data_IF_935937546169
#
_entry.id   IF_935937546169
#
_cell.length_a   1.000
_cell.length_b   1.000
_cell.length_c   1.000
_cell.angle_alpha   90.00
_cell.angle_beta   90.00
_cell.angle_gamma   90.00
#
_symmetry.space_group_name_H-M   'P 1'
#
loop_
_entity.id
_entity.type
_entity.pdbx_description
1 polymer ?
#
# COMPACT_ATOMS: atom_id res chain seq x y z
N UNK A 1 67.95 -58.45 -22.16
CA UNK A 1 66.97 -58.47 -21.41
C UNK A 1 66.32 -57.51 -22.07
N UNK A 2 65.82 -56.57 -22.07
CA UNK A 2 65.25 -55.01 -21.99
C UNK A 2 63.81 -55.29 -22.84
N UNK A 3 63.55 -55.73 -23.64
CA UNK A 3 62.16 -55.87 -24.54
C UNK A 3 61.43 -56.13 -23.88
N UNK A 4 61.03 -57.21 -23.23
CA UNK A 4 59.69 -58.17 -22.90
C UNK A 4 59.19 -56.58 -21.52
N UNK A 5 59.71 -55.98 -20.81
CA UNK A 5 58.93 -55.15 -19.97
C UNK A 5 58.67 -53.90 -20.90
N UNK A 6 59.15 -53.67 -21.62
CA UNK A 6 58.51 -52.68 -22.89
C UNK A 6 57.26 -52.52 -23.41
N UNK A 7 57.42 -54.19 -23.98
CA UNK A 7 55.98 -54.53 -24.56
C UNK A 7 54.59 -54.70 -23.54
N UNK A 8 54.89 -55.24 -22.46
CA UNK A 8 54.00 -55.35 -21.58
C UNK A 8 53.36 -53.63 -20.79
N UNK A 9 54.18 -52.70 -20.60
CA UNK A 9 53.52 -51.29 -20.61
C UNK A 9 52.70 -51.11 -22.19
N UNK A 10 53.59 -50.98 -23.19
CA UNK A 10 52.55 -51.19 -24.52
C UNK A 10 51.33 -51.49 -24.01
N UNK A 11 51.47 -52.70 -24.02
CA UNK A 11 50.37 -53.43 -24.20
C UNK A 11 49.22 -52.85 -23.02
N UNK A 12 49.46 -52.73 -22.04
CA UNK A 12 48.80 -51.94 -20.35
C UNK A 12 48.28 -51.10 -21.06
N UNK A 13 49.11 -50.00 -21.87
CA UNK A 13 48.55 -49.01 -22.13
C UNK A 13 47.38 -48.79 -22.78
N UNK A 14 47.80 -49.76 -24.50
CA UNK A 14 46.91 -49.62 -25.17
C UNK A 14 45.29 -50.29 -24.69
N UNK A 15 45.57 -51.60 -23.69
CA UNK A 15 44.26 -51.75 -23.08
C UNK A 15 43.49 -50.78 -22.63
N UNK A 16 43.99 -50.31 -21.93
CA UNK A 16 43.62 -49.34 -21.17
C UNK A 16 43.00 -47.92 -21.67
N UNK A 17 43.79 -47.47 -22.71
CA UNK A 17 43.24 -46.77 -23.96
C UNK A 17 41.96 -47.13 -24.23
N UNK A 18 42.09 -48.81 -25.11
CA UNK A 18 40.75 -48.82 -25.41
C UNK A 18 39.42 -49.33 -24.80
N UNK A 19 39.72 -49.44 -22.85
CA UNK A 19 38.74 -49.48 -22.16
C UNK A 19 38.16 -47.61 -21.68
N UNK A 20 39.12 -47.11 -21.61
CA UNK A 20 38.81 -45.61 -21.41
C UNK A 20 37.74 -44.89 -22.41
N UNK A 21 38.38 -45.62 -24.09
CA UNK A 21 38.19 -44.75 -25.29
C UNK A 21 36.39 -45.49 -25.00
N UNK A 22 36.08 -46.17 -25.17
CA UNK A 22 34.70 -47.29 -24.82
C UNK A 22 34.03 -46.96 -23.77
N UNK A 23 34.35 -46.41 -22.97
CA UNK A 23 33.60 -45.73 -21.70
C UNK A 23 33.29 -44.53 -22.10
N UNK A 24 34.31 -43.51 -22.58
CA UNK A 24 33.73 -42.13 -22.79
C UNK A 24 32.61 -42.26 -24.48
N UNK A 25 33.08 -42.89 -24.77
CA UNK A 25 31.99 -43.27 -26.70
C UNK A 25 30.85 -44.19 -26.06
N UNK A 26 30.84 -44.77 -24.86
CA UNK A 26 29.31 -45.68 -24.19
C UNK A 26 28.47 -44.08 -23.73
N UNK A 27 29.36 -43.62 -23.08
CA UNK A 27 29.06 -42.66 -22.00
C UNK A 27 28.53 -41.48 -22.84
N UNK A 28 29.12 -41.01 -24.04
CA UNK A 28 28.61 -39.44 -24.23
C UNK A 28 27.60 -40.21 -25.29
N UNK A 29 27.39 -41.92 -25.51
CA UNK A 29 26.18 -41.91 -26.44
C UNK A 29 25.26 -42.24 -25.45
N UNK A 30 25.06 -42.88 -24.56
CA UNK A 30 24.16 -42.82 -23.46
C UNK A 30 23.76 -41.25 -22.85
N UNK A 31 24.45 -40.33 -23.23
CA UNK A 31 23.61 -38.62 -22.91
C UNK A 31 23.39 -37.85 -23.85
N UNK A 32 23.32 -39.01 -25.01
CA UNK A 32 22.93 -38.39 -26.10
C UNK A 32 21.31 -39.14 -26.94
N UNK A 33 21.54 -40.10 -26.39
CA UNK A 33 20.17 -40.78 -26.92
C UNK A 33 18.77 -40.86 -25.55
N UNK A 34 19.34 -40.64 -24.44
CA UNK A 34 18.51 -40.57 -22.81
C UNK A 34 18.52 -38.41 -22.81
N UNK A 35 18.05 -37.85 -24.18
CA UNK A 35 17.39 -36.65 -23.81
C UNK A 35 17.89 -35.67 -22.95
N UNK A 36 18.78 -35.97 -22.25
CA UNK A 36 19.17 -34.90 -20.90
C UNK A 36 19.47 -33.08 -22.12
N UNK A 37 18.32 -32.73 -22.59
CA UNK A 37 18.83 -31.79 -23.05
C UNK A 37 19.42 -30.27 -22.29
N UNK A 38 20.83 -30.75 -22.23
CA UNK A 38 22.00 -29.45 -21.84
C UNK A 38 21.21 -28.39 -23.38
N UNK A 39 20.61 -27.55 -23.29
CA UNK A 39 20.38 -26.29 -23.84
C UNK A 39 21.59 -25.61 -24.11
N UNK A 40 22.59 -26.05 -25.23
CA UNK A 40 23.03 -25.12 -26.05
C UNK A 40 22.39 -23.99 -26.66
N UNK A 41 22.57 -23.15 -25.79
CA UNK A 41 21.45 -21.84 -27.04
C UNK A 41 22.57 -21.77 -28.06
N UNK A 42 23.02 -22.30 -29.27
CA UNK A 42 24.05 -22.07 -30.40
C UNK A 42 23.83 -20.61 -31.01
N UNK A 43 24.35 -19.43 -30.33
CA UNK A 43 24.32 -18.24 -30.75
C UNK A 43 24.29 -18.49 -32.74
N UNK A 44 23.71 -17.88 -33.17
CA UNK A 44 23.62 -17.81 -34.66
C UNK A 44 24.61 -17.24 -35.16
N UNK A 45 25.67 -17.90 -35.72
CA UNK A 45 27.27 -17.48 -36.62
C UNK A 45 26.40 -16.95 -37.98
N UNK A 46 26.32 -15.99 -38.31
CA UNK A 46 25.92 -14.89 -39.30
C UNK A 46 26.62 -16.11 -40.53
N UNK A 47 25.75 -16.98 -41.47
CA UNK A 47 26.34 -17.14 -42.76
C UNK A 47 25.17 -16.47 -44.06
N UNK A 48 25.18 -15.67 -44.42
CA UNK A 48 24.30 -14.61 -45.52
C UNK A 48 23.65 -15.59 -46.08
N UNK A 49 22.52 -16.72 -45.38
CA UNK A 49 21.45 -17.50 -46.11
C UNK A 49 20.42 -16.95 -45.34
N UNK A 50 19.08 -16.74 -45.77
CA UNK A 50 18.20 -16.56 -45.49
C UNK A 50 17.76 -17.53 -44.66
N UNK A 51 17.68 -17.61 -42.69
CA UNK A 51 17.24 -18.45 -41.99
C UNK A 51 15.76 -17.92 -41.87
N UNK A 52 15.18 -18.64 -41.96
CA UNK A 52 13.60 -18.75 -41.67
C UNK A 52 13.78 -19.16 -39.61
N UNK A 53 13.77 -18.13 -39.06
CA UNK A 53 13.59 -18.58 -37.43
C UNK A 53 12.10 -19.26 -37.33
N UNK A 54 11.86 -20.39 -37.37
CA UNK A 54 10.69 -21.03 -36.95
C UNK A 54 10.58 -20.96 -35.39
N UNK A 55 9.56 -19.81 -35.02
CA UNK A 55 9.56 -20.67 -33.07
C UNK A 55 8.69 -21.82 -33.21
N UNK A 56 9.35 -22.62 -32.33
CA UNK A 56 8.47 -24.18 -31.68
C UNK A 56 8.18 -23.92 -30.58
N UNK A 57 5.94 -23.76 -30.93
CA UNK A 57 5.42 -24.23 -30.02
C UNK A 57 5.65 -25.26 -28.81
N UNK A 58 6.30 -25.06 -27.90
CA UNK A 58 6.20 -25.40 -26.86
C UNK A 58 5.02 -25.36 -26.05
N UNK A 59 4.34 -25.96 -26.13
CA UNK A 59 3.05 -26.61 -25.12
C UNK A 59 3.59 -26.93 -23.64
N UNK A 60 4.25 -26.09 -22.95
CA UNK A 60 4.14 -26.17 -21.55
C UNK A 60 3.20 -26.11 -20.57
N UNK A 61 2.64 -27.02 -20.32
CA UNK A 61 1.16 -27.10 -19.26
C UNK A 61 2.00 -26.63 -18.25
N UNK A 62 2.31 -25.07 -17.60
CA UNK A 62 2.82 -25.39 -16.26
C UNK A 62 1.51 -23.98 -15.38
N UNK A 63 0.72 -25.27 -14.72
CA UNK A 63 -0.12 -24.96 -13.78
C UNK A 63 0.37 -25.03 -12.32
N UNK A 64 1.19 -23.69 -12.12
CA UNK A 64 1.59 -23.64 -10.56
C UNK A 64 0.20 -22.76 -9.79
N UNK A 65 0.24 -22.97 -8.33
CA UNK A 65 -0.34 -22.49 -7.23
C UNK A 65 -1.05 -21.12 -7.48
N UNK A 66 0.10 -20.30 -7.91
CA UNK A 66 0.07 -18.72 -7.78
C UNK A 66 -0.82 -18.49 -9.18
N UNK A 67 -0.80 -19.24 -10.69
CA UNK A 67 -1.25 -19.43 -12.09
C UNK A 67 -3.09 -19.36 -11.63
N UNK A 68 -3.14 -20.56 -10.50
CA UNK A 68 -4.56 -21.06 -10.15
C UNK A 68 -5.09 -19.84 -9.24
N UNK A 69 -4.61 -19.14 -8.22
CA UNK A 69 -4.82 -17.97 -7.69
C UNK A 69 -5.15 -16.73 -8.61
N UNK A 70 -4.24 -16.63 -9.40
CA UNK A 70 -4.17 -15.38 -10.27
C UNK A 70 -6.04 -15.19 -11.39
N UNK A 71 -5.87 -17.06 -12.16
CA UNK A 71 -7.17 -17.01 -12.58
C UNK A 71 -8.32 -16.71 -12.22
N UNK A 72 -8.14 -17.25 -10.31
CA UNK A 72 -9.56 -17.14 -10.03
C UNK A 72 -9.92 -16.14 -9.68
N UNK A 73 -9.07 -14.94 -9.25
CA UNK A 73 -9.08 -13.70 -8.73
C UNK A 73 -9.18 -12.30 -9.52
N UNK A 74 -8.95 -12.32 -10.53
CA UNK A 74 -8.01 -11.31 -11.52
C UNK A 74 -9.35 -11.00 -11.81
N UNK A 75 -10.43 -11.54 -12.16
CA UNK A 75 -11.61 -10.74 -12.36
C UNK A 75 -12.07 -9.32 -11.12
N UNK A 76 -11.95 -9.98 -10.17
CA UNK A 76 -12.31 -9.15 -9.04
C UNK A 76 -11.10 -8.08 -8.45
N UNK A 77 -10.09 -8.02 -9.49
CA UNK A 77 -9.51 -6.48 -9.31
C UNK A 77 -9.39 -5.66 -10.25
N UNK A 78 -9.34 -4.50 -10.01
CA UNK A 78 -9.47 -3.46 -10.95
C UNK A 78 -8.68 -2.08 -10.87
N UNK A 79 -8.19 -1.28 -12.06
CA UNK A 79 -8.30 0.09 -12.03
C UNK A 79 -9.18 0.71 -11.63
N UNK A 80 -8.44 1.80 -10.96
CA UNK A 80 -9.25 2.64 -10.35
C UNK A 80 -8.42 4.01 -10.77
N UNK A 81 -9.05 4.97 -11.46
CA UNK A 81 -8.47 6.15 -12.09
C UNK A 81 -9.51 7.47 -10.99
N UNK A 82 -8.55 8.20 -10.91
CA UNK A 82 -9.19 9.67 -9.94
C UNK A 82 -8.68 11.01 -10.81
N UNK A 83 -10.13 11.21 -11.06
CA UNK A 83 -10.60 12.44 -12.74
C UNK A 83 -10.72 13.67 -11.64
N UNK A 84 -9.97 14.60 -11.90
CA UNK A 84 -10.04 15.88 -11.65
C UNK A 84 -10.04 17.27 -12.50
N UNK A 85 -10.85 18.14 -12.42
CA UNK A 85 -11.23 19.41 -12.90
C UNK A 85 -10.27 19.80 -13.35
N UNK A 86 -9.52 20.02 -14.66
CA UNK A 86 -8.43 20.82 -14.82
C UNK A 86 -8.11 22.26 -14.11
N UNK A 87 -7.45 22.45 -12.87
CA UNK A 87 -7.43 23.97 -12.80
C UNK A 87 -6.98 24.49 -14.04
N UNK A 88 -7.29 25.83 -14.38
CA UNK A 88 -7.14 26.87 -14.93
C UNK A 88 -6.07 28.39 -14.19
N UNK A 89 -4.93 27.38 -13.87
CA UNK A 89 -3.88 28.17 -13.15
C UNK A 89 -2.89 28.67 -14.61
N UNK A 90 -3.69 28.74 -15.89
CA UNK A 90 -2.10 29.53 -16.59
C UNK A 90 -2.04 30.63 -16.68
N UNK A 91 -2.19 31.25 -15.93
CA UNK A 91 -1.82 33.01 -15.71
C UNK A 91 -0.49 33.38 -16.03
N UNK A 92 0.28 32.45 -16.63
CA UNK A 92 1.58 32.38 -17.26
C UNK A 92 1.65 33.65 -18.45
N UNK A 93 0.49 33.53 -18.98
CA UNK A 93 0.50 34.61 -20.38
C UNK A 93 0.59 36.13 -20.14
N UNK A 94 0.66 36.09 -18.86
CA UNK A 94 0.48 38.14 -18.55
C UNK A 94 1.76 38.77 -18.25
N UNK A 95 3.03 38.07 -18.53
CA UNK A 95 4.44 38.25 -17.28
C UNK A 95 5.57 38.56 -19.11
N UNK A 96 4.88 38.25 -20.06
CA UNK A 96 5.97 38.15 -21.11
C UNK A 96 5.00 39.19 -22.25
N UNK A 97 4.92 40.40 -22.08
CA UNK A 97 4.49 41.57 -22.57
C UNK A 97 5.24 41.35 -24.19
N UNK A 98 4.18 41.23 -24.94
CA UNK A 98 4.54 41.78 -26.38
C UNK A 98 3.46 42.60 -26.95
N UNK A 99 3.56 43.98 -26.76
CA UNK A 99 2.86 44.76 -27.34
C UNK A 99 3.08 43.99 -29.31
N UNK A 100 1.68 43.84 -29.50
CA UNK A 100 1.44 44.22 -31.10
C UNK A 100 -0.14 44.57 -31.75
N UNK A 101 -0.70 45.65 -32.06
CA UNK A 101 -1.53 46.07 -32.32
C UNK A 101 -2.37 45.34 -33.79
N UNK A 102 -3.47 44.91 -34.09
CA UNK A 102 -4.14 45.32 -34.85
C UNK A 102 -5.94 43.68 -34.81
N UNK A 103 -6.54 44.40 -34.72
CA UNK A 103 -7.99 44.28 -35.80
C UNK A 103 -8.89 42.49 -35.89
N UNK A 104 -10.14 43.35 -35.30
CA UNK A 104 -11.20 42.94 -35.76
C UNK A 104 -11.51 41.15 -35.46
N UNK A 105 -12.97 41.63 -34.96
CA UNK A 105 -14.44 40.82 -35.19
C UNK A 105 -14.81 39.86 -34.27
N UNK A 106 -14.98 40.29 -33.32
CA UNK A 106 -16.64 39.41 -32.55
C UNK A 106 -16.77 37.65 -33.77
N UNK A 107 -17.11 37.16 -32.70
CA UNK A 107 -18.12 36.27 -32.36
C UNK A 107 -18.01 35.32 -30.91
N UNK A 108 -19.28 35.72 -30.40
CA UNK A 108 -19.66 35.52 -29.01
C UNK A 108 -20.57 33.73 -29.28
N UNK A 109 -19.36 33.20 -29.15
CA UNK A 109 -19.93 31.83 -28.65
C UNK A 109 -19.80 31.07 -27.51
N UNK A 110 -21.10 31.87 -26.55
CA UNK A 110 -21.25 31.22 -25.24
C UNK A 110 -20.99 29.62 -25.04
N UNK A 111 -19.71 29.39 -25.54
CA UNK A 111 -19.40 27.78 -24.97
C UNK A 111 -19.43 26.99 -23.77
N UNK A 112 -20.82 26.68 -23.24
CA UNK A 112 -20.92 26.20 -21.95
C UNK A 112 -19.31 25.34 -21.56
N UNK A 113 -18.74 25.75 -20.91
CA UNK A 113 -17.01 25.26 -20.38
C UNK A 113 -17.39 24.07 -19.80
N UNK A 114 -17.95 22.86 -19.94
CA UNK A 114 -17.95 21.60 -19.36
C UNK A 114 -15.93 21.73 -19.00
N UNK A 115 -15.49 22.07 -17.49
CA UNK A 115 -14.25 21.52 -17.33
C UNK A 115 -14.36 19.93 -17.66
N UNK A 116 -13.09 19.80 -18.41
CA UNK A 116 -12.80 18.83 -18.94
C UNK A 116 -12.25 17.77 -18.01
N UNK A 117 -12.69 16.63 -17.28
CA UNK A 117 -12.01 15.84 -16.54
C UNK A 117 -10.47 15.19 -17.27
N UNK A 118 -9.68 15.59 -16.31
CA UNK A 118 -8.27 14.70 -16.66
C UNK A 118 -7.87 13.72 -15.71
N UNK A 119 -7.61 12.84 -16.10
CA UNK A 119 -6.08 11.47 -14.99
C UNK A 119 -6.06 12.15 -14.46
N UNK A 120 -5.83 12.04 -12.79
CA UNK A 120 -4.73 12.56 -12.34
C UNK A 120 -4.06 12.00 -11.51
N UNK A 121 -4.71 10.68 -10.77
CA UNK A 121 -3.72 9.27 -10.52
C UNK A 121 -4.50 7.92 -10.68
N UNK A 122 -3.91 7.35 -10.56
CA UNK A 122 -4.22 5.43 -11.07
C UNK A 122 -3.63 4.86 -9.91
N UNK A 123 -4.72 3.95 -9.31
CA UNK A 123 -4.29 2.57 -8.66
C UNK A 123 -5.13 1.46 -8.57
N UNK A 124 -4.80 0.76 -7.89
CA UNK A 124 -5.76 -0.79 -8.24
C UNK A 124 -7.34 -0.19 -6.70
N UNK A 125 -7.89 -1.47 -7.20
CA UNK A 125 -9.07 -1.92 -6.30
C UNK A 125 -9.42 -3.11 -6.29
N UNK A 126 -10.04 -3.77 -5.23
CA UNK A 126 -10.60 -4.78 -4.97
C UNK A 126 -12.19 -4.93 -4.95
N UNK A 127 -13.01 -5.72 -5.42
CA UNK A 127 -14.35 -5.92 -5.72
C UNK A 127 -14.48 -7.17 -4.49
N UNK A 128 -14.89 -6.80 -3.42
CA UNK A 128 -15.30 -7.57 -2.42
C UNK A 128 -16.73 -8.16 -1.67
N UNK A 129 -17.64 -7.15 -2.51
CA UNK A 129 -19.27 -7.81 -1.74
C UNK A 129 -20.13 -7.32 -3.02
N UNK A 130 -20.94 -7.94 -3.04
CA UNK A 130 -22.36 -7.79 -4.36
C UNK A 130 -23.20 -7.95 -3.82
N UNK A 131 -24.19 -7.19 -4.21
CA UNK A 131 -25.29 -6.67 -3.02
C UNK A 131 -26.95 -5.98 -4.10
N UNK A 132 -27.50 -7.28 -4.94
CA UNK A 132 -28.82 -5.91 -5.34
C UNK A 132 -27.82 -5.85 -6.83
N UNK A 133 -27.97 -4.59 -7.57
CA UNK A 133 -27.22 -3.76 -8.69
C UNK A 133 -25.96 -3.41 -8.02
N UNK A 134 -25.84 -3.21 -7.31
CA UNK A 134 -24.24 -2.98 -6.23
C UNK A 134 -23.16 -3.73 -6.50
N UNK A 135 -22.28 -2.87 -6.57
CA UNK A 135 -20.70 -3.86 -5.91
C UNK A 135 -19.95 -2.78 -5.07
N UNK A 136 -19.17 -3.23 -4.39
CA UNK A 136 -18.51 -2.63 -3.31
C UNK A 136 -17.04 -2.79 -3.66
N UNK A 137 -16.22 -2.25 -3.95
CA UNK A 137 -14.53 -2.02 -4.02
C UNK A 137 -14.02 -1.25 -3.14
N UNK A 138 -12.73 -1.87 -2.35
CA UNK A 138 -12.03 -1.52 -1.56
C UNK A 138 -11.07 -0.93 -2.45
N UNK A 139 -10.02 0.04 -2.25
CA UNK A 139 -9.06 1.01 -2.58
C UNK A 139 -8.32 1.92 -1.28
N UNK A 140 -7.46 1.97 -1.89
CA UNK A 140 -6.76 3.34 -0.98
C UNK A 140 -7.40 4.96 -1.00
N UNK A 141 -7.46 5.22 0.35
CA UNK A 141 -7.71 6.82 0.44
C UNK A 141 -7.12 7.59 -0.68
N UNK A 142 -5.89 7.69 -0.43
CA UNK A 142 -4.65 8.13 -1.58
C UNK A 142 -5.11 8.11 -3.05
N UNK A 143 -6.02 6.97 -3.22
CA UNK A 143 -6.03 6.91 -5.20
C UNK A 143 -7.31 7.96 -4.92
N UNK A 144 -7.86 8.14 -3.70
CA UNK A 144 -9.74 8.37 -4.62
C UNK A 144 -9.14 10.28 -3.92
N UNK A 145 -8.57 10.52 -3.09
CA UNK A 145 -8.88 11.73 -2.63
C UNK A 145 -8.46 12.64 -3.87
N UNK A 146 -9.07 13.50 -3.39
CA UNK A 146 -9.68 15.20 -4.15
C UNK A 146 -10.29 14.53 -5.72
N UNK A 147 -10.78 13.44 -5.88
CA UNK A 147 -10.92 13.51 -7.21
C UNK A 147 -12.75 13.98 -7.79
N UNK A 148 -12.83 14.84 -8.53
CA UNK A 148 -14.07 15.35 -8.89
C UNK A 148 -14.99 14.24 -9.90
N UNK A 149 -14.46 12.88 -10.13
CA UNK A 149 -14.71 11.73 -10.44
C UNK A 149 -14.06 10.70 -10.46
N UNK A 150 -14.48 9.25 -10.20
CA UNK A 150 -13.75 8.31 -10.01
C UNK A 150 -14.22 6.79 -11.10
N UNK A 151 -13.22 6.90 -11.73
CA UNK A 151 -13.75 5.72 -13.40
C UNK A 151 -12.87 4.18 -12.66
N UNK A 152 -13.73 3.05 -12.61
CA UNK A 152 -12.88 2.01 -12.32
C UNK A 152 -13.30 1.62 -13.64
N UNK A 153 -11.62 0.70 -13.95
CA UNK A 153 -11.57 -0.24 -15.03
C UNK A 153 -11.92 -1.93 -14.98
N UNK A 154 -12.29 -2.23 -15.57
CA UNK A 154 -12.47 -4.34 -15.28
C UNK A 154 -11.77 -4.50 -15.27
N UNK A 155 -11.18 -5.66 -15.59
CA UNK A 155 -9.98 -6.86 -16.01
C UNK A 155 -10.36 -7.22 -17.88
N UNK A 156 -11.76 -6.76 -17.75
CA UNK A 156 -12.16 -6.54 -19.45
C UNK A 156 -11.99 -5.73 -20.00
N UNK A 157 -11.59 -4.92 -19.10
CA UNK A 157 -11.52 -3.40 -19.50
C UNK A 157 -12.15 -2.42 -19.92
N UNK A 158 -13.30 -2.78 -19.32
CA UNK A 158 -15.04 -2.53 -19.14
C UNK A 158 -14.88 -1.35 -18.26
N UNK A 159 -15.16 0.02 -18.75
CA UNK A 159 -15.32 1.45 -17.84
C UNK A 159 -16.32 1.86 -17.21
N UNK A 160 -16.16 1.82 -15.88
CA UNK A 160 -18.08 1.91 -15.11
C UNK A 160 -17.46 3.21 -13.87
N UNK A 161 -18.57 4.27 -13.84
CA UNK A 161 -18.40 4.94 -13.43
C UNK A 161 -18.23 4.88 -12.07
N UNK A 162 -17.40 5.22 -10.82
CA UNK A 162 -18.04 4.63 -9.55
C UNK A 162 -17.87 5.86 -8.34
N UNK A 163 -19.04 5.78 -7.33
CA UNK A 163 -19.58 6.26 -6.31
C UNK A 163 -18.29 6.24 -5.20
N UNK A 164 -18.08 7.15 -4.35
CA UNK A 164 -16.84 6.87 -3.15
C UNK A 164 -18.00 7.02 -1.89
N UNK A 165 -18.49 5.61 -1.46
CA UNK A 165 -19.40 5.31 -0.15
C UNK A 165 -18.81 5.85 1.13
N UNK A 166 -17.36 5.85 1.55
CA UNK A 166 -16.77 6.40 2.56
C UNK A 166 -15.12 6.32 2.05
N UNK A 167 -14.68 6.90 3.39
CA UNK A 167 -13.11 7.62 2.80
C UNK A 167 -12.32 7.52 4.55
N UNK A 168 -11.54 6.93 4.79
CA UNK A 168 -10.56 6.83 5.99
C UNK A 168 -9.20 7.38 5.72
N UNK A 169 -8.69 8.80 5.97
CA UNK A 169 -7.14 9.09 5.82
C UNK A 169 -6.35 8.34 7.09
N UNK A 170 -6.94 8.07 8.27
CA UNK A 170 -5.76 7.56 9.14
C UNK A 170 -5.60 5.99 8.54
N UNK A 171 -6.15 5.13 8.00
CA UNK A 171 -5.71 3.94 7.71
C UNK A 171 -5.54 3.94 6.07
N UNK A 172 -5.67 4.67 5.33
CA UNK A 172 -5.30 5.09 4.17
C UNK A 172 -6.79 4.23 3.33
N UNK A 173 -7.56 3.80 3.38
CA UNK A 173 -8.78 3.00 2.97
C UNK A 173 -10.19 3.80 2.21
N UNK A 174 -10.57 3.40 1.67
CA UNK A 174 -11.68 4.11 0.63
C UNK A 174 -12.51 2.55 0.32
N UNK A 175 -13.88 2.90 0.57
CA UNK A 175 -15.06 2.03 -0.15
C UNK A 175 -15.88 2.97 -1.63
N UNK A 176 -15.59 2.14 -2.50
CA UNK A 176 -16.19 2.87 -3.50
C UNK A 176 -17.56 1.83 -4.25
N UNK A 177 -18.32 2.28 -4.59
CA UNK A 177 -19.77 1.69 -5.32
C UNK A 177 -19.68 1.81 -6.69
N UNK A 178 -20.33 0.60 -7.45
CA UNK A 178 -20.44 0.70 -9.15
C UNK A 178 -21.67 -0.18 -9.21
N UNK A 179 -22.38 -0.18 -10.31
CA UNK A 179 -23.43 -1.27 -10.51
C UNK A 179 -22.63 -2.53 -10.98
N UNK A 180 -23.29 -3.32 -10.55
CA UNK A 180 -22.85 -4.80 -10.26
C UNK A 180 -23.03 -5.79 -12.08
N UNK A 181 -23.64 -5.09 -12.33
CA UNK A 181 -24.00 -5.97 -13.77
C UNK A 181 -23.14 -6.81 -14.58
N UNK A 182 -22.03 -6.61 -14.39
CA UNK A 182 -20.73 -6.41 -15.18
C UNK A 182 -19.42 -7.24 -14.02
N UNK A 183 -20.11 -7.47 -13.22
CA UNK A 183 -19.49 -8.13 -11.84
C UNK A 183 -19.72 -9.15 -12.07
N UNK A 184 -18.91 -10.34 -12.12
CA UNK A 184 -18.66 -11.88 -12.20
C UNK A 184 -17.71 -12.21 -11.28
N UNK A 185 -17.22 -11.65 -10.51
CA UNK A 185 -16.29 -12.02 -9.49
C UNK A 185 -16.25 -11.37 -8.35
N UNK A 186 -16.43 -11.87 -7.12
CA UNK A 186 -15.87 -11.22 -5.92
C UNK A 186 -14.71 -12.05 -5.32
N UNK A 187 -13.83 -11.52 -4.72
CA UNK A 187 -12.53 -12.06 -3.79
C UNK A 187 -13.06 -12.21 -2.12
N UNK A 188 -12.44 -12.73 -1.75
CA UNK A 188 -12.94 -13.39 -0.14
C UNK A 188 -11.60 -12.99 0.77
N UNK A 189 -11.62 -12.62 1.79
CA UNK A 189 -10.83 -12.30 2.80
C UNK A 189 -10.33 -13.51 3.47
N UNK A 190 -9.01 -13.51 4.03
CA UNK A 190 -8.48 -14.42 5.04
C UNK A 190 -8.18 -13.87 6.38
N UNK A 191 -8.27 -14.44 7.06
CA UNK A 191 -7.44 -14.00 8.28
C UNK A 191 -6.28 -13.56 8.40
N UNK A 192 -5.71 -12.36 8.42
CA UNK A 192 -4.20 -11.97 8.60
C UNK A 192 -3.36 -12.15 9.77
N UNK A 193 -4.01 -12.88 11.18
CA UNK A 193 -4.06 -12.86 12.18
C UNK A 193 -3.00 -14.03 12.33
N UNK A 194 -3.53 -15.14 11.24
CA UNK A 194 -2.87 -16.94 11.12
C UNK A 194 -1.50 -16.35 9.82
N UNK A 195 -1.09 -15.72 9.28
CA UNK A 195 0.31 -16.00 8.36
C UNK A 195 1.20 -16.35 9.13
N UNK A 196 2.17 -16.47 8.52
CA UNK A 196 2.98 -17.11 8.62
C UNK A 196 4.28 -16.12 7.56
N UNK A 197 5.16 -16.08 8.01
CA UNK A 197 6.66 -14.76 7.56
C UNK A 197 7.35 -16.34 6.71
N UNK A 198 7.39 -16.08 5.48
CA UNK A 198 7.67 -17.32 4.95
C UNK A 198 7.17 -17.49 3.85
N UNK A 199 5.34 -17.54 4.37
CA UNK A 199 4.81 -17.88 3.63
C UNK A 199 4.09 -16.99 2.05
N UNK A 200 4.40 -17.55 0.83
CA UNK A 200 3.91 -17.04 -0.38
C UNK A 200 3.04 -15.83 -0.20
N UNK A 201 3.48 -14.90 -0.72
CA UNK A 201 2.68 -13.55 -0.96
C UNK A 201 2.35 -13.25 -2.91
N UNK A 202 0.98 -13.00 -2.76
CA UNK A 202 0.58 -13.20 -4.26
C UNK A 202 0.28 -11.13 -4.49
N UNK A 203 0.71 -10.73 -4.98
CA UNK A 203 -0.27 -8.75 -6.05
C UNK A 203 -0.76 -8.83 -6.96
N UNK A 204 -1.72 -8.14 -6.89
CA UNK A 204 -2.51 -8.42 -8.50
C UNK A 204 -2.86 -6.74 -8.23
N UNK A 205 -2.59 -5.95 -9.29
CA UNK A 205 -2.41 -4.91 -9.54
C UNK A 205 -2.62 -4.37 -10.83
N UNK A 206 -2.13 -3.08 -10.91
CA UNK A 206 -2.02 -1.90 -12.01
C UNK A 206 -1.07 -1.50 -12.03
N UNK A 207 0.15 -1.82 -12.08
CA UNK A 207 1.47 -1.33 -12.19
C UNK A 207 1.51 0.08 -13.07
N UNK A 208 2.00 0.91 -12.71
CA UNK A 208 2.37 1.83 -13.81
C UNK A 208 1.19 2.31 -14.72
N UNK A 209 -0.28 1.66 -14.19
CA UNK A 209 -1.53 2.27 -14.65
C UNK A 209 -2.14 1.54 -15.77
N UNK A 210 -3.45 1.56 -15.75
CA UNK A 210 -4.38 0.67 -16.68
C UNK A 210 -3.74 0.13 -17.83
N UNK A 211 -2.95 0.53 -18.73
CA UNK A 211 -1.93 -0.33 -19.40
C UNK A 211 -1.22 -1.47 -19.07
N UNK A 212 -1.03 -2.01 -17.36
CA UNK A 212 -0.41 -3.08 -16.75
C UNK A 212 -1.35 -3.21 -16.06
N UNK A 213 -2.63 -3.20 -16.47
CA UNK A 213 -3.65 -4.26 -15.16
C UNK A 213 -4.08 -5.20 -15.02
N UNK A 214 -4.15 -5.88 -14.15
CA UNK A 214 -4.25 -7.31 -13.75
C UNK A 214 -2.38 -8.17 -13.90
N UNK A 215 -1.57 -7.18 -13.40
CA UNK A 215 -0.40 -7.57 -13.45
C UNK A 215 0.21 -8.54 -12.35
N UNK A 216 0.66 -9.62 -12.27
CA UNK A 216 0.56 -10.33 -10.72
C UNK A 216 2.32 -10.35 -10.94
N UNK A 217 2.23 -10.10 -9.21
CA UNK A 217 3.89 -10.41 -8.30
C UNK A 217 3.87 -11.52 -7.35
N UNK A 218 5.03 -12.10 -7.27
CA UNK A 218 4.95 -13.12 -6.49
C UNK A 218 5.93 -12.43 -5.41
N UNK A 219 6.19 -12.87 -4.37
CA UNK A 219 7.32 -12.71 -3.09
C UNK A 219 6.33 -13.64 -2.07
N UNK A 220 7.25 -13.17 -0.45
CA UNK A 220 6.59 -14.02 0.60
C UNK A 220 6.29 -12.98 1.53
N UNK A 221 5.68 -13.34 2.50
CA UNK A 221 5.49 -12.50 3.94
C UNK A 221 6.56 -12.10 4.52
N UNK A 222 7.20 -11.51 4.41
CA UNK A 222 8.80 -10.31 5.44
C UNK A 222 8.25 -10.56 6.94
N UNK A 223 7.36 -9.42 7.32
CA UNK A 223 6.77 -9.76 8.80
C UNK A 223 5.18 -9.67 8.66
N UNK A 224 4.47 -9.64 9.89
CA UNK A 224 3.31 -9.72 9.66
C UNK A 224 2.97 -8.59 10.71
N UNK A 225 3.45 -8.21 11.88
CA UNK A 225 2.91 -7.11 12.04
C UNK A 225 3.79 -5.92 12.54
N UNK A 226 4.22 -5.34 11.63
CA UNK A 226 5.27 -4.20 11.86
C UNK A 226 4.31 -2.69 11.86
N UNK A 227 5.21 -1.99 12.89
CA UNK A 227 4.22 -1.03 12.59
C UNK A 227 5.31 0.35 12.10
N UNK A 228 4.86 0.85 11.37
CA UNK A 228 5.19 2.02 10.73
C UNK A 228 4.97 3.43 10.97
N UNK A 229 5.85 4.51 10.69
CA UNK A 229 4.93 5.69 10.84
C UNK A 229 4.21 6.23 9.59
N UNK A 230 3.30 6.56 10.10
CA UNK A 230 2.71 7.38 9.07
C UNK A 230 2.77 8.86 8.87
N UNK A 231 2.79 9.39 7.72
CA UNK A 231 3.32 10.78 7.46
C UNK A 231 2.26 11.72 6.31
N UNK A 232 1.98 13.12 7.22
CA UNK A 232 1.28 13.73 5.95
C UNK A 232 2.49 14.63 4.42
N UNK A 233 1.66 15.39 4.09
CA UNK A 233 2.47 15.81 2.84
C UNK A 233 3.28 16.73 3.23
N UNK A 234 3.85 17.28 4.39
CA UNK A 234 5.05 17.78 4.82
C UNK A 234 5.71 16.62 5.89
N UNK A 235 5.81 15.95 5.50
CA UNK A 235 6.64 14.60 5.97
C UNK A 235 6.59 14.59 7.72
N UNK A 236 5.69 15.42 8.52
CA UNK A 236 5.25 14.94 10.01
C UNK A 236 4.68 13.53 10.20
N UNK A 237 4.97 13.15 11.09
CA UNK A 237 4.61 11.28 11.64
C UNK A 237 3.29 12.05 12.12
N UNK A 238 1.98 11.57 11.67
CA UNK A 238 0.64 11.98 12.17
C UNK A 238 0.14 10.76 12.88
N UNK A 239 0.97 9.50 13.05
CA UNK A 239 0.45 8.07 13.60
C UNK A 239 1.35 6.93 13.02
N UNK A 240 0.86 5.81 13.63
CA UNK A 240 1.87 5.14 13.26
C UNK A 240 0.60 3.85 12.58
N UNK A 241 0.76 2.63 11.50
CA UNK A 241 0.30 2.01 11.07
C UNK A 241 0.74 0.06 11.51
N UNK A 242 -0.58 -0.57 12.21
CA UNK A 242 0.34 -1.73 12.05
C UNK A 242 0.14 -2.82 10.42
N UNK A 243 1.15 -3.10 9.98
CA UNK A 243 1.40 -3.54 8.35
C UNK A 243 2.03 -4.79 8.16
N UNK A 244 1.55 -5.97 7.16
CA UNK A 244 2.42 -7.04 6.61
C UNK A 244 3.11 -6.50 6.02
N UNK A 245 4.53 -7.29 6.04
CA UNK A 245 5.42 -6.40 5.51
C UNK A 245 5.79 -7.35 3.85
N UNK A 246 5.92 -7.33 2.93
CA UNK A 246 6.22 -8.11 1.62
C UNK A 246 7.50 -7.82 0.67
N UNK A 247 8.12 -8.45 0.21
CA UNK A 247 8.84 -8.32 -0.69
C UNK A 247 8.25 -8.81 -2.20
N UNK A 248 7.43 -9.01 -2.21
CA UNK A 248 6.24 -8.91 -3.22
C UNK A 248 6.67 -7.15 -4.00
N UNK A 249 6.87 -7.62 -5.30
CA UNK A 249 7.06 -6.19 -5.77
C UNK A 249 5.66 -5.09 -5.92
N UNK A 250 5.61 -4.43 -5.14
CA UNK A 250 4.79 -3.41 -4.23
C UNK A 250 5.17 -1.95 -5.20
N UNK A 251 4.57 -1.18 -6.07
CA UNK A 251 5.36 -0.43 -7.26
C UNK A 251 3.78 0.63 -7.23
N UNK A 252 4.09 1.95 -8.03
CA UNK A 252 2.96 2.98 -7.95
C UNK A 252 2.09 2.04 -8.77
N UNK A 253 0.55 2.14 -8.62
CA UNK A 253 -0.59 1.68 -9.52
C UNK A 253 -0.89 0.31 -8.77
N UNK A 254 -0.20 -0.34 -8.09
CA UNK A 254 -0.18 -1.49 -7.19
C UNK A 254 -1.56 -1.45 -5.63
N UNK A 255 -0.91 0.37 -5.22
CA UNK A 255 -1.83 0.68 -4.16
C UNK A 255 -3.45 0.18 -4.48
N UNK A 256 -4.08 0.08 -3.22
CA UNK A 256 -5.59 -0.53 -3.15
C UNK A 256 -5.84 -1.93 -3.54
N UNK A 257 -4.74 -2.57 -4.54
CA UNK A 257 -5.03 -4.09 -4.92
C UNK A 257 -4.94 -5.33 -3.78
N UNK A 258 -5.01 -5.94 -3.55
CA UNK A 258 -4.89 -7.05 -3.11
C UNK A 258 -3.61 -7.61 -3.21
N UNK A 259 -3.03 -8.18 -1.67
CA UNK A 259 -2.34 -8.70 -1.36
C UNK A 259 -2.94 -10.49 -1.10
N UNK A 260 -2.35 -11.78 -1.99
CA UNK A 260 -3.09 -12.89 -1.50
C UNK A 260 -2.45 -13.81 -1.28
N UNK A 261 -2.88 -14.59 -0.09
CA UNK A 261 -2.27 -15.94 0.02
C UNK A 261 -2.25 -17.08 -1.10
N UNK A 262 -1.79 -18.08 -1.02
CA UNK A 262 -1.44 -19.20 -1.73
C UNK A 262 -2.58 -20.05 -2.02
N UNK A 263 -3.67 -19.32 -1.07
CA UNK A 263 -4.69 -20.45 -1.39
C UNK A 263 -5.91 -19.35 -1.91
N UNK A 264 -5.81 -18.32 -2.51
CA UNK A 264 -5.99 -16.61 -2.97
C UNK A 264 -7.20 -16.07 -2.10
N UNK A 265 -7.19 -16.42 -0.90
CA UNK A 265 -7.48 -15.52 0.09
C UNK A 265 -6.68 -14.15 0.11
N UNK A 266 -7.92 -13.45 0.43
CA UNK A 266 -6.90 -11.55 0.34
C UNK A 266 -6.31 -11.46 2.19
N UNK A 267 -5.17 -11.54 2.32
CA UNK A 267 -4.15 -11.19 3.82
C UNK A 267 -4.27 -9.73 3.55
N UNK A 268 -3.94 -9.04 2.97
CA UNK A 268 -3.99 -7.13 2.88
C UNK A 268 -4.41 -6.94 1.32
N UNK A 269 -4.41 -5.20 2.05
CA UNK A 269 -4.36 -4.47 0.99
C UNK A 269 -3.36 -3.21 0.92
N UNK A 270 -2.69 -3.65 -0.48
CA UNK A 270 -1.20 -3.21 -1.13
C UNK A 270 -1.38 -1.27 -0.88
N UNK A 271 -0.14 -0.94 0.23
CA UNK A 271 -0.47 0.72 0.17
C UNK A 271 1.16 1.09 -0.29
N UNK A 272 1.80 1.89 -1.45
CA UNK A 272 2.75 2.11 -1.46
C UNK A 272 3.28 3.57 -0.22
N UNK A 273 2.40 4.15 0.16
CA UNK A 273 2.35 5.39 0.65
C UNK A 273 3.16 4.97 1.75
N UNK A 274 2.89 3.67 2.51
CA UNK A 274 3.05 3.21 3.72
C UNK A 274 4.91 2.64 3.70
N UNK A 275 5.20 2.27 2.49
CA UNK A 275 6.70 2.04 2.33
C UNK A 275 7.63 3.14 1.79
N UNK A 276 7.08 4.31 2.02
CA UNK A 276 8.52 5.79 1.66
C UNK A 276 8.82 5.82 2.77
N UNK A 277 10.03 6.45 3.05
CA UNK A 277 10.75 7.08 4.25
C UNK A 277 10.31 8.50 4.67
N UNK A 278 10.92 9.34 5.50
CA UNK A 278 10.28 10.65 5.33
C UNK A 278 11.06 11.45 4.37
N UNK A 279 12.37 10.75 3.37
CA UNK A 279 12.89 11.31 2.41
C UNK A 279 12.06 11.33 0.99
N UNK A 280 11.11 10.23 1.10
CA UNK A 280 10.05 10.05 -0.19
C UNK A 280 10.63 8.73 -0.87
N UNK A 281 11.94 8.33 -0.51
CA UNK A 281 12.37 7.32 -1.06
C UNK A 281 11.73 6.10 -0.89
N UNK A 282 11.59 5.64 -1.33
CA UNK A 282 11.20 3.47 -1.55
C UNK A 282 11.85 2.89 -1.45
N UNK A 283 12.14 2.29 -0.81
CA UNK A 283 12.96 1.93 -0.22
C UNK A 283 12.68 -0.04 -1.43
N UNK A 284 13.61 -0.39 -2.25
CA UNK A 284 13.47 -1.74 -2.95
C UNK A 284 13.37 -2.95 -2.06
N UNK A 285 12.52 -3.74 -2.51
CA UNK A 285 12.43 -4.86 -1.78
C UNK A 285 11.35 -5.00 -0.45
N UNK A 286 10.65 -4.01 0.09
CA UNK A 286 9.99 -3.50 1.32
C UNK A 286 8.77 -2.66 0.65
N UNK A 287 7.70 -3.65 0.63
CA UNK A 287 6.28 -3.56 0.28
C UNK A 287 5.68 -3.89 1.34
N UNK A 288 4.24 -2.64 1.83
CA UNK A 288 3.38 -2.90 2.55
C UNK A 288 2.02 -2.94 2.31
N UNK A 289 1.14 -3.83 3.48
CA UNK A 289 -0.10 -4.09 2.81
C UNK A 289 -1.19 -3.60 4.09
N UNK A 290 -1.54 -3.77 4.20
CA UNK A 290 -2.90 -3.39 5.43
C UNK A 290 -3.65 -4.60 5.75
N UNK A 291 -3.47 -5.19 6.93
CA UNK A 291 -4.05 -6.19 6.91
C UNK A 291 -5.57 -6.88 7.24
N UNK A 292 -5.95 -7.97 6.33
CA UNK A 292 -7.04 -7.78 6.17
C UNK A 292 -7.77 -7.86 7.40
N UNK A 293 -7.84 -7.74 8.38
CA UNK A 293 -9.00 -7.89 9.47
C UNK A 293 -9.07 -6.50 10.10
N UNK A 294 -8.05 -5.65 9.79
CA UNK A 294 -8.36 -3.70 10.19
C UNK A 294 -8.98 -3.68 8.56
N UNK A 295 -8.79 -4.20 7.30
CA UNK A 295 -9.67 -3.91 6.57
C UNK A 295 -10.94 -4.05 6.54
N UNK A 296 -11.16 -4.92 7.17
CA UNK A 296 -12.88 -5.65 7.34
C UNK A 296 -13.52 -4.94 7.89
N UNK A 297 -12.74 -4.19 9.13
CA UNK A 297 -13.68 -3.88 10.15
C UNK A 297 -13.75 -2.26 9.60
N UNK A 298 -12.73 -1.83 8.63
CA UNK A 298 -12.94 -0.18 8.44
C UNK A 298 -13.87 -0.38 7.07
N UNK A 299 -13.86 -1.45 6.37
CA UNK A 299 -14.84 -1.17 5.02
C UNK A 299 -16.06 -1.32 5.49
N UNK A 300 -16.41 -1.92 6.84
CA UNK A 300 -17.57 -2.14 7.39
C UNK A 300 -18.48 -0.90 8.04
N UNK A 301 -17.50 0.07 8.85
CA UNK A 301 -17.54 0.93 9.15
C UNK A 301 -18.24 2.37 8.26
N UNK A 302 -17.18 2.44 7.00
CA UNK A 302 -17.34 3.15 5.83
C UNK A 302 -18.73 2.84 5.33
N UNK A 303 -18.92 1.28 4.79
CA UNK A 303 -20.37 1.05 4.05
C UNK A 303 -21.42 1.56 5.48
N UNK A 304 -21.28 1.59 6.86
CA UNK A 304 -22.36 1.46 7.55
C UNK A 304 -22.57 2.89 7.85
N UNK A 305 -21.35 3.80 7.99
CA UNK A 305 -21.81 5.22 8.33
C UNK A 305 -20.92 6.48 7.35
N UNK A 306 -20.23 5.72 6.25
CA UNK A 306 -20.02 6.69 5.66
C UNK A 306 -18.87 7.13 5.79
N UNK A 307 -17.94 7.14 7.42
CA UNK A 307 -16.76 7.16 7.49
C UNK A 307 -16.67 6.54 9.11
N UNK A 308 -15.53 6.43 9.27
CA UNK A 308 -14.55 5.85 10.63
C UNK A 308 -14.68 6.10 11.97
N UNK A 309 -15.41 5.85 12.76
CA UNK A 309 -16.13 7.24 13.70
C UNK A 309 -14.82 6.70 14.80
N UNK A 310 -13.82 7.86 15.03
CA UNK A 310 -13.37 7.93 16.10
C UNK A 310 -13.90 8.75 17.49
N UNK A 311 -13.27 8.15 18.92
CA UNK A 311 -13.14 9.00 19.96
C UNK A 311 -12.33 10.32 19.80
N UNK A 312 -12.37 11.54 20.31
CA UNK A 312 -11.39 12.41 20.85
C UNK A 312 -11.48 13.04 21.83
N UNK A 313 -10.47 14.12 22.04
CA UNK A 313 -10.52 14.34 23.29
C UNK A 313 -10.87 15.97 23.55
N UNK A 314 -10.84 16.24 22.38
CA UNK A 314 -11.47 17.95 22.26
C UNK A 314 -10.12 18.92 22.57
N UNK A 315 -9.07 18.30 22.37
CA UNK A 315 -7.89 19.61 22.56
C UNK A 315 -7.14 20.10 21.34
N UNK A 316 -6.88 21.05 21.44
CA UNK A 316 -5.62 21.50 20.38
C UNK A 316 -4.49 20.65 21.21
N UNK A 317 -2.98 20.17 20.82
CA UNK A 317 -2.31 19.86 20.99
C UNK A 317 -1.15 20.04 20.58
N UNK A 318 -0.05 20.35 21.32
CA UNK A 318 1.84 20.02 20.56
C UNK A 318 2.78 19.36 21.15
N UNK A 319 3.77 18.86 20.23
CA UNK A 319 4.25 17.90 20.90
C UNK A 319 5.53 18.78 21.93
N UNK A 320 6.04 17.76 22.80
CA UNK A 320 7.00 18.39 23.97
C UNK A 320 8.24 18.76 23.55
N UNK A 321 8.48 17.89 22.59
CA UNK A 321 9.80 18.05 22.23
C UNK A 321 10.06 19.11 21.35
N UNK A 322 9.01 19.85 20.56
CA UNK A 322 9.03 21.19 19.91
C UNK A 322 9.05 22.19 20.61
N UNK A 323 9.05 22.39 22.46
CA UNK A 323 8.88 23.27 23.22
C UNK A 323 10.04 23.28 23.67
N UNK A 324 10.93 24.44 24.18
CA UNK A 324 12.11 25.01 24.40
C UNK A 324 12.31 24.26 25.68
N UNK A 325 13.47 24.05 26.06
CA UNK A 325 13.96 23.36 27.77
C UNK A 325 13.19 24.59 28.89
N UNK A 326 13.89 25.80 28.28
CA UNK A 326 13.19 26.69 29.34
C UNK A 326 11.79 26.93 29.58
N UNK A 327 11.19 26.90 27.97
CA UNK A 327 9.65 26.72 28.40
C UNK A 327 9.30 25.78 29.09
N UNK A 328 9.51 24.11 28.94
CA UNK A 328 9.64 23.49 29.51
C UNK A 328 9.65 23.38 31.01
N UNK A 329 10.66 23.86 31.80
CA UNK A 329 11.05 24.06 32.84
C UNK A 329 10.08 25.62 33.41
N UNK A 330 9.98 26.74 32.83
CA UNK A 330 9.41 27.47 33.23
C UNK A 330 8.29 27.89 33.45
N UNK A 331 7.35 27.63 31.87
CA UNK A 331 6.39 27.50 31.90
C UNK A 331 5.57 26.57 32.30
N UNK A 332 5.85 25.29 31.99
CA UNK A 332 5.03 23.97 31.86
C UNK A 332 5.31 23.42 33.43
N UNK A 333 6.80 23.98 34.08
CA UNK A 333 7.27 23.48 35.59
C UNK A 333 7.71 22.41 35.48
N UNK A 334 7.56 21.53 34.22
CA UNK A 334 8.21 19.94 34.41
C UNK A 334 9.39 19.55 34.87
N UNK A 335 9.55 18.25 35.70
CA UNK A 335 11.00 17.92 36.16
C UNK A 335 11.25 17.50 35.09
N UNK A 336 12.94 17.84 35.19
CA UNK A 336 13.72 17.39 33.98
C UNK A 336 14.12 15.84 33.41
N UNK A 337 13.36 15.19 34.14
CA UNK A 337 13.23 13.67 33.90
C UNK A 337 11.87 13.61 32.78
N UNK A 338 11.48 14.86 32.41
CA UNK A 338 10.15 14.40 31.59
C UNK A 338 10.27 14.88 30.80
N UNK A 339 11.19 14.33 29.41
CA UNK A 339 11.13 15.22 27.71
C UNK A 339 10.88 14.71 27.08
N UNK A 340 9.28 14.22 26.95
CA UNK A 340 8.48 13.55 26.11
C UNK A 340 7.02 13.61 26.69
N UNK A 341 6.21 13.71 25.88
CA UNK A 341 4.82 14.04 25.69
C UNK A 341 3.99 14.80 25.15
N UNK A 342 3.05 15.29 25.21
CA UNK A 342 1.81 16.14 24.62
C UNK A 342 1.15 17.11 25.53
N UNK A 343 1.35 18.43 24.96
CA UNK A 343 1.38 19.55 25.69
C UNK A 343 -0.34 19.95 25.21
N UNK A 344 -1.09 20.06 26.42
CA UNK A 344 -2.35 20.90 25.95
C UNK A 344 -2.43 21.85 25.64
N UNK A 345 -2.67 22.54 24.52
CA UNK A 345 -2.89 24.20 24.57
C UNK A 345 -4.26 24.99 24.14
N UNK A 346 -4.97 23.95 24.35
CA UNK A 346 -6.39 24.44 24.49
C UNK A 346 -7.66 23.02 24.50
N UNK A 347 -8.00 23.58 25.54
CA UNK A 347 -9.39 22.70 25.91
C UNK A 347 -10.39 23.30 25.34
N UNK A 348 -11.38 22.56 24.33
CA UNK A 348 -12.89 22.66 23.83
C UNK A 348 -13.62 22.68 24.98
N UNK A 349 -15.08 23.62 24.92
CA UNK A 349 -15.76 23.71 25.87
C UNK A 349 -17.13 22.08 25.58
N UNK A 350 -17.21 21.25 26.74
CA UNK A 350 -18.15 20.22 26.89
C UNK A 350 -16.77 19.09 26.38
N UNK A 351 -16.02 19.21 26.27
CA UNK A 351 -15.03 17.81 25.49
C UNK A 351 -14.46 17.49 26.58
N UNK A 352 -14.36 16.08 26.20
CA UNK A 352 -13.60 14.32 27.40
C UNK A 352 -12.54 15.36 28.33
N UNK A 353 -11.96 15.97 27.70
CA UNK A 353 -10.79 16.52 28.55
C UNK A 353 -10.58 17.07 29.38
N UNK A 354 -11.60 18.50 29.30
CA UNK A 354 -12.33 19.55 29.94
C UNK A 354 -12.96 18.81 30.88
N UNK A 355 -14.22 17.13 31.13
CA UNK A 355 -14.61 17.36 31.57
C UNK A 355 -13.83 16.73 32.75
N UNK A 356 -12.67 15.95 31.94
CA UNK A 356 -11.70 15.38 32.89
C UNK A 356 -10.98 16.08 34.01
N UNK A 357 -11.25 17.55 33.58
CA UNK A 357 -10.25 18.70 34.37
C UNK A 357 -8.61 18.28 33.45
N UNK A 358 -8.56 18.12 32.77
CA UNK A 358 -7.48 18.61 32.05
C UNK A 358 -7.59 20.20 31.53
N UNK A 359 -6.82 20.86 31.66
CA UNK A 359 -6.65 22.49 31.11
C UNK A 359 -5.39 22.60 30.36
N UNK A 360 -5.29 23.84 30.06
CA UNK A 360 -3.86 24.24 29.01
C UNK A 360 -2.97 24.52 30.42
N UNK A 361 -2.03 24.32 29.02
CA UNK A 361 -0.53 23.22 29.76
C UNK A 361 -0.21 22.64 30.54
N UNK A 362 -1.23 21.23 30.94
CA UNK A 362 -0.86 20.04 31.06
C UNK A 362 -0.57 19.41 29.92
N UNK A 363 0.41 18.41 30.57
CA UNK A 363 1.26 17.65 29.57
C UNK A 363 0.96 16.12 29.74
N UNK A 364 0.42 15.59 28.76
CA UNK A 364 -0.41 14.05 28.40
C UNK A 364 0.94 13.17 28.54
N UNK A 365 1.31 12.20 29.14
CA UNK A 365 2.41 11.23 29.47
C UNK A 365 1.94 10.06 29.37
N UNK A 366 0.69 9.61 29.15
CA UNK A 366 -0.32 8.11 29.25
C UNK A 366 -1.56 8.24 28.59
N UNK A 367 -2.03 7.48 28.42
CA UNK A 367 -3.60 7.17 27.78
C UNK A 367 -3.70 5.44 28.32
N UNK A 368 -4.96 5.48 28.79
CA UNK A 368 -5.34 3.79 28.68
C UNK A 368 -3.89 3.02 29.01
N UNK A 369 -3.42 3.17 29.67
CA UNK A 369 -1.93 2.61 29.92
C UNK A 369 -1.02 2.25 29.02
N UNK A 370 -0.94 3.36 28.04
CA UNK A 370 -0.09 3.36 26.75
C UNK A 370 0.60 4.40 27.30
N UNK A 371 2.11 4.55 26.66
CA UNK A 371 2.86 5.32 26.98
C UNK A 371 2.79 6.82 25.82
N UNK A 372 1.96 7.99 26.27
CA UNK A 372 2.72 9.08 25.22
C UNK A 372 3.73 9.74 25.48
N UNK A 373 4.58 9.68 24.05
CA UNK A 373 5.80 10.28 23.83
C UNK A 373 5.75 11.01 22.69
N UNK A 374 4.52 11.15 21.76
CA UNK A 374 4.08 12.12 20.90
C UNK A 374 2.62 12.19 20.71
N UNK A 375 2.82 13.57 20.04
CA UNK A 375 0.94 13.25 19.00
C UNK A 375 0.59 12.13 18.48
N UNK A 376 1.60 11.30 17.68
CA UNK A 376 1.01 10.26 16.63
C UNK A 376 0.69 9.05 17.94
N UNK A 377 1.35 8.92 18.97
CA UNK A 377 1.53 7.80 20.43
C UNK A 377 0.25 7.97 20.95
N UNK A 378 -0.36 9.72 21.15
CA UNK A 378 -1.52 9.58 21.69
C UNK A 378 -2.41 9.42 21.09
N UNK A 379 -2.42 9.73 19.16
CA UNK A 379 -3.57 8.93 18.85
C UNK A 379 -3.62 7.48 18.70
N UNK A 380 -2.64 7.31 18.73
CA UNK A 380 -2.99 5.40 18.41
C UNK A 380 -3.24 4.84 19.51
N UNK A 381 -2.72 5.48 21.10
CA UNK A 381 -3.51 5.24 22.24
C UNK A 381 -4.84 5.20 22.09
N UNK A 382 -5.23 6.32 21.74
CA UNK A 382 -6.96 6.90 21.62
C UNK A 382 -7.98 6.15 20.66
N UNK A 383 -7.21 5.85 19.42
CA UNK A 383 -8.00 5.20 18.67
C UNK A 383 -8.14 3.51 18.66
N UNK A 384 -7.54 3.13 19.49
CA UNK A 384 -7.29 2.14 20.17
C UNK A 384 -8.57 1.26 21.18
N UNK A 385 -9.70 3.04 21.29
CA UNK A 385 -10.61 2.68 22.10
C UNK A 385 -11.70 3.05 21.38
N UNK A 386 -13.07 2.56 22.05
CA UNK A 386 -14.67 3.41 21.17
C UNK A 386 -15.01 4.43 22.05
N UNK A 387 -16.07 4.89 21.43
CA UNK A 387 -16.53 6.28 21.88
C UNK A 387 -17.29 5.66 22.76
N UNK A 388 -17.72 6.49 24.14
CA UNK A 388 -18.54 5.91 25.28
C UNK A 388 -17.49 5.18 26.04
N UNK A 389 -15.88 4.56 25.51
CA UNK A 389 -14.89 4.37 26.36
C UNK A 389 -14.69 5.17 27.98
N UNK A 390 -14.33 4.70 29.06
CA UNK A 390 -13.70 5.32 29.97
C UNK A 390 -11.99 4.94 30.05
N UNK A 391 -11.35 6.00 30.24
CA UNK A 391 -9.80 5.76 29.72
C UNK A 391 -9.50 6.86 30.97
N UNK A 392 -8.06 5.90 31.46
CA UNK A 392 -7.32 6.48 32.32
C UNK A 392 -6.09 7.12 31.89
N UNK A 393 -6.28 8.80 32.19
CA UNK A 393 -5.07 9.56 31.52
C UNK A 393 -4.17 10.33 32.84
N UNK A 394 -2.56 9.74 32.43
CA UNK A 394 -1.74 10.51 33.21
C UNK A 394 -1.25 11.57 32.59
N UNK A 395 -0.95 12.48 33.27
CA UNK A 395 -0.61 14.34 32.46
C UNK A 395 0.26 14.84 34.12
N UNK A 396 1.16 15.67 33.63
CA UNK A 396 1.67 16.40 34.37
C UNK A 396 0.71 18.18 34.59
N UNK A 397 0.21 18.49 35.63
CA UNK A 397 -0.18 19.56 36.14
C UNK A 397 0.31 20.53 36.82
N UNK A 398 1.02 21.71 36.16
CA UNK A 398 2.06 22.56 36.90
C UNK A 398 3.11 21.66 37.64
N UNK A 399 3.82 20.92 36.83
CA UNK A 399 4.65 20.19 36.77
C UNK A 399 4.80 18.90 38.06
N UNK A 400 3.51 18.71 38.84
CA UNK A 400 2.85 17.35 39.40
C UNK A 400 2.06 16.68 38.64
N UNK A 401 2.35 15.25 38.99
CA UNK A 401 2.09 14.12 38.05
C UNK A 401 0.72 13.91 39.08
N UNK A 402 -0.32 13.73 38.18
CA UNK A 402 -2.10 13.96 37.65
C UNK A 402 -2.82 12.42 37.37
N UNK A 403 -3.81 11.82 37.86
CA UNK A 403 -4.14 10.87 36.88
C UNK A 403 -5.50 11.03 37.50
N UNK A 404 -6.48 10.89 35.90
CA UNK A 404 -7.92 11.21 35.79
C UNK A 404 -8.46 9.85 35.14
N UNK A 405 -9.68 9.64 35.03
CA UNK A 405 -10.46 9.16 34.34
C UNK A 405 -11.19 9.42 33.13
N UNK A 406 -11.72 9.91 32.21
CA UNK A 406 -11.86 10.33 31.16
C UNK A 406 -12.89 9.56 30.04
N UNK A 407 -14.24 9.88 30.41
CA UNK A 407 -14.98 9.06 28.92
C UNK A 407 -14.65 10.00 28.02
N UNK A 408 -14.54 9.05 26.92
CA UNK A 408 -14.42 9.22 25.35
C UNK A 408 -15.86 9.87 24.89
N UNK A 409 -16.95 10.89 25.01
CA UNK A 409 -17.70 11.55 25.04
C UNK A 409 -18.21 11.96 23.15
N UNK A 410 -16.83 12.14 23.16
CA UNK A 410 -16.77 12.66 21.59
C UNK A 410 -16.00 12.51 20.48
N UNK A 411 -16.35 13.13 19.24
CA UNK A 411 -16.11 12.00 17.80
C UNK A 411 -15.31 13.09 17.17
N UNK A 412 -14.51 12.84 16.34
CA UNK A 412 -13.57 13.67 15.66
C UNK A 412 -14.41 14.25 14.86
N UNK A 413 -15.47 14.21 14.35
CA UNK A 413 -16.82 15.17 13.66
C UNK A 413 -17.31 15.99 14.39
N UNK A 414 -17.66 15.59 15.82
CA UNK A 414 -18.36 16.60 16.25
C UNK A 414 -17.70 17.48 16.66
N UNK A 415 -16.37 17.66 17.11
CA UNK A 415 -15.25 18.62 17.51
C UNK A 415 -15.06 19.58 16.04
N UNK A 416 -14.85 19.22 14.73
CA UNK A 416 -14.92 19.65 13.88
C UNK A 416 -15.95 20.66 13.33
N UNK A 417 -17.23 20.37 14.11
CA UNK A 417 -18.48 20.96 13.94
C UNK A 417 -18.20 22.52 14.71
N UNK A 418 -17.59 22.47 16.28
CA UNK A 418 -17.72 23.24 16.87
C UNK A 418 -16.51 24.27 17.33
N UNK A 419 -15.74 24.21 16.05
CA UNK A 419 -14.26 25.19 15.41
C UNK A 419 -14.83 25.76 14.46
N UNK A 420 -15.79 25.91 14.06
CA UNK A 420 -16.45 26.81 12.58
C UNK A 420 -17.36 27.26 13.35
#
# INVERSE_FOLDING_TARGET
MANKSLIKVAVTALVAGLIGGGVAYGGINYFQNNNIATSSTSVPTGSNKSGSTSTTNVKVNVSSQATKVFENNKAAVVSVINLQKKSSSSSWSGILGGDDSSGSDSSSSSDSSSSKLEEYSEGSGLIYKKSGDAAYIVTNNHVVSGSSAIRVIMSDGTKLSAKIVGTDSVTDLAVLKINSSKVTKTASFGNSDNIKVGETALAIGSPMGSNYATTLTQGIISAKKRTVATTNTSGQTTGYATVIQTDTAINSGNSGGPLFNIAGQVIGINSMKLASDNSGTSVEGMGFAIPSNEVVKIINELVQNGEVVRPALGVATYDLSNISSSDQKSVLKLPTSVTKGVVIMKTYSGSPAKAAGLTKYDVITELGGKKVTSLATLRSALYAHSVNDTVTVKYYHNGKLKTANMKLTETTKTLTKQSN
#
